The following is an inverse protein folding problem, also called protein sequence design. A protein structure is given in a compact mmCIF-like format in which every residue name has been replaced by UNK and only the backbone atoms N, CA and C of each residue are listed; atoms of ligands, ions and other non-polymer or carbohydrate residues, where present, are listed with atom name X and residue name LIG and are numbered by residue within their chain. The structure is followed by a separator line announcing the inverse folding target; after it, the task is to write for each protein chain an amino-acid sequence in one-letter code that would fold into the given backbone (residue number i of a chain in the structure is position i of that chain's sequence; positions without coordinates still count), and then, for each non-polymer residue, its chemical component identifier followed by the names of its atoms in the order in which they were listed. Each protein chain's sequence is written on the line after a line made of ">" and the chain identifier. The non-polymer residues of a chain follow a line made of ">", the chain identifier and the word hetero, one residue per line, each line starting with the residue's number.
data_IF_965443159446
#
_entry.id   IF_965443159446
#
_cell.length_a   1.000
_cell.length_b   1.000
_cell.length_c   1.000
_cell.angle_alpha   90.00
_cell.angle_beta   90.00
_cell.angle_gamma   90.00
#
_symmetry.space_group_name_H-M   'P 1'
#
loop_
_entity.id
_entity.type
_entity.pdbx_description
1 polymer ?
#
# COMPACT_ATOMS: atom_id res chain seq x y z
N UNK A 1 -9.78 14.63 6.61
CA UNK A 1 -10.46 14.64 8.22
C UNK A 1 -11.63 15.17 7.71
N UNK A 2 -11.95 16.10 6.98
CA UNK A 2 -13.76 17.21 6.80
C UNK A 2 -14.10 16.30 5.73
N UNK A 3 -13.77 15.76 4.91
CA UNK A 3 -14.84 14.41 4.18
C UNK A 3 -15.54 13.27 5.25
N UNK A 4 -14.75 12.47 5.43
CA UNK A 4 -15.06 11.74 6.39
C UNK A 4 -15.70 11.76 7.47
N UNK A 5 -16.19 13.03 8.32
CA UNK A 5 -16.51 13.40 8.92
C UNK A 5 -18.14 13.53 8.12
N UNK A 6 -18.41 14.23 7.19
CA UNK A 6 -19.47 14.11 6.72
C UNK A 6 -20.19 13.03 6.01
N UNK A 7 -19.73 11.67 5.79
CA UNK A 7 -19.50 10.43 5.23
C UNK A 7 -19.67 9.39 6.54
N UNK A 8 -20.45 10.17 7.70
CA UNK A 8 -20.37 9.32 8.82
C UNK A 8 -21.23 8.26 8.84
N UNK A 9 -20.21 7.18 8.15
CA UNK A 9 -21.22 5.82 8.12
C UNK A 9 -20.34 4.63 8.36
N UNK A 10 -20.52 3.71 8.47
CA UNK A 10 -19.76 2.31 9.13
C UNK A 10 -19.48 1.64 8.14
N UNK A 11 -20.07 2.00 6.84
CA UNK A 11 -19.78 2.32 5.52
C UNK A 11 -18.67 2.64 4.27
N UNK A 12 -18.88 3.64 4.83
CA UNK A 12 -17.43 4.72 4.60
C UNK A 12 -16.20 4.77 4.84
N UNK A 13 -15.07 4.58 4.02
CA UNK A 13 -13.71 4.74 4.62
C UNK A 13 -12.62 5.10 3.64
N UNK A 14 -11.55 5.08 4.01
CA UNK A 14 -10.28 5.15 2.54
C UNK A 14 -9.39 3.95 2.01
N UNK A 15 -9.12 4.03 0.67
CA UNK A 15 -8.00 3.60 0.04
C UNK A 15 -6.95 4.81 0.49
N UNK A 16 -5.69 3.64 0.76
CA UNK A 16 -4.29 4.96 0.29
C UNK A 16 -3.73 4.48 -0.56
N UNK A 17 -2.78 4.99 -0.72
CA UNK A 17 -1.61 4.38 -1.88
C UNK A 17 -0.57 4.73 -0.92
N UNK A 18 0.73 4.05 -1.25
CA UNK A 18 1.83 4.20 -0.10
C UNK A 18 2.90 5.33 -0.98
N UNK A 19 2.82 5.04 -2.08
CA UNK A 19 3.35 5.88 -3.35
C UNK A 19 3.30 7.26 -2.52
N UNK A 20 1.99 7.86 -2.58
CA UNK A 20 1.54 9.36 -1.82
C UNK A 20 1.95 9.27 -0.86
N UNK A 21 2.07 8.58 0.28
CA UNK A 21 2.47 8.94 1.18
C UNK A 21 3.90 8.84 1.50
N UNK A 22 4.68 8.42 1.28
CA UNK A 22 6.16 8.56 0.67
C UNK A 22 6.47 9.59 0.24
N UNK A 23 5.59 10.23 -0.77
CA UNK A 23 5.90 10.97 -1.46
C UNK A 23 5.86 12.68 -0.58
N UNK A 24 4.75 12.99 0.20
CA UNK A 24 4.24 13.55 0.66
C UNK A 24 5.33 13.47 2.34
N UNK A 25 5.87 13.03 2.46
CA UNK A 25 6.84 13.17 3.69
C UNK A 25 6.50 12.45 4.71
N UNK A 26 5.33 11.36 4.62
CA UNK A 26 4.68 10.80 5.87
C UNK A 26 4.80 9.25 5.76
N UNK A 27 4.30 8.51 6.82
CA UNK A 27 4.28 7.57 7.03
C UNK A 27 3.16 6.86 6.92
N UNK A 28 2.91 5.48 6.43
CA UNK A 28 1.78 4.67 7.00
C UNK A 28 1.36 4.60 8.23
N UNK A 29 2.14 4.95 9.29
CA UNK A 29 1.78 4.65 10.64
C UNK A 29 0.99 6.25 11.05
N UNK A 30 1.21 7.42 10.19
CA UNK A 30 0.55 8.37 10.58
C UNK A 30 -0.62 8.47 10.05
N UNK A 31 -0.93 7.70 9.10
CA UNK A 31 -2.23 7.62 8.73
C UNK A 31 -3.08 7.04 9.67
N UNK A 32 -2.50 5.95 10.11
CA UNK A 32 -3.34 4.96 10.77
C UNK A 32 -3.85 5.27 12.10
N UNK A 33 -2.42 6.31 12.43
CA UNK A 33 -3.20 7.33 13.81
C UNK A 33 -3.88 8.19 13.68
N UNK A 34 -4.55 8.73 12.26
CA UNK A 34 -5.04 9.74 11.76
C UNK A 34 -6.57 8.90 11.60
N UNK A 35 -6.62 8.01 11.35
CA UNK A 35 -7.75 7.27 10.31
C UNK A 35 -8.06 6.16 11.29
N UNK A 36 -7.63 5.24 11.53
CA UNK A 36 -7.54 4.02 11.70
C UNK A 36 -8.41 2.85 11.69
N UNK A 37 -9.77 2.68 11.84
CA UNK A 37 -10.35 2.06 11.32
C UNK A 37 -11.35 2.14 10.05
N UNK A 38 -10.94 3.36 9.87
CA UNK A 38 -11.77 3.61 8.53
C UNK A 38 -10.75 3.18 7.59
N UNK A 39 -9.07 3.23 7.71
CA UNK A 39 -8.58 2.59 7.08
C UNK A 39 -8.83 0.81 6.38
N UNK A 40 -9.57 0.68 4.86
CA UNK A 40 -10.64 -0.32 4.40
C UNK A 40 -9.32 -0.79 3.58
N UNK A 41 -8.92 0.06 3.01
CA UNK A 41 -8.05 -1.13 1.73
C UNK A 41 -6.96 -0.01 1.60
N UNK A 42 -5.75 -0.61 1.09
CA UNK A 42 -4.19 -0.14 0.97
C UNK A 42 -3.81 -0.69 -0.36
N UNK A 43 -3.21 0.14 -1.10
CA UNK A 43 -2.68 0.02 -2.79
C UNK A 43 -0.96 -0.10 -1.88
N UNK A 44 -0.61 -1.51 -1.80
CA UNK A 44 0.74 -1.60 -1.39
C UNK A 44 1.52 -1.51 -2.52
N UNK A 45 2.24 -0.54 -2.70
CA UNK A 45 3.28 -0.05 -4.59
C UNK A 45 5.14 -0.47 -3.82
N UNK A 46 5.40 -0.67 -4.86
CA UNK A 46 6.64 0.24 -5.25
C UNK A 46 6.65 1.19 -6.27
N UNK A 47 7.54 2.16 -5.56
CA UNK A 47 7.92 3.33 -6.67
C UNK A 47 8.60 3.91 -6.40
N UNK A 48 9.00 5.07 -7.33
CA UNK A 48 9.78 6.36 -7.56
C UNK A 48 9.86 7.34 -7.80
N UNK A 49 9.33 8.31 -7.29
CA UNK A 49 8.79 8.27 -5.87
C UNK A 49 7.28 8.28 -6.40
N UNK A 50 6.70 8.59 -7.50
CA UNK A 50 5.38 9.09 -7.85
C UNK A 50 4.87 8.33 -8.72
N UNK A 51 5.62 6.92 -8.99
CA UNK A 51 5.20 5.70 -9.97
C UNK A 51 4.93 5.04 -9.59
N UNK A 52 3.62 3.95 -10.14
CA UNK A 52 3.36 2.81 -9.71
C UNK A 52 3.76 1.73 -10.25
N UNK A 53 4.95 0.63 -9.35
CA UNK A 53 5.53 0.31 -9.78
C UNK A 53 5.79 -1.49 -9.22
N UNK A 54 6.19 -2.41 -9.66
CA UNK A 54 5.89 -3.36 -9.21
C UNK A 54 7.31 -3.98 -8.05
N UNK A 55 6.88 -4.59 -7.20
CA UNK A 55 8.08 -5.04 -5.65
C UNK A 55 9.15 -5.07 -6.34
N UNK A 56 10.14 -4.17 -6.06
CA UNK A 56 11.73 -4.81 -6.36
C UNK A 56 12.28 -3.99 -7.79
N UNK A 57 11.00 -3.27 -8.22
CA UNK A 57 11.59 -1.95 -8.92
C UNK A 57 11.62 -0.73 -8.67
N UNK A 58 10.77 -0.53 -7.52
CA UNK A 58 11.05 1.07 -7.17
C UNK A 58 12.16 0.92 -6.02
N UNK A 59 11.99 2.11 -4.87
CA UNK A 59 12.59 2.38 -3.54
C UNK A 59 11.92 2.35 -2.40
N UNK A 60 10.55 2.76 -2.30
CA UNK A 60 9.52 2.25 -1.26
C UNK A 60 10.44 1.24 -0.26
N UNK A 61 9.91 1.90 1.26
CA UNK A 61 10.01 1.15 2.50
C UNK A 61 9.49 -0.05 3.15
N UNK A 62 9.22 -0.79 1.62
CA UNK A 62 8.62 -2.73 2.15
C UNK A 62 8.51 -2.57 3.74
N UNK A 63 9.60 -3.07 4.21
CA UNK A 63 9.76 -3.46 5.38
C UNK A 63 9.21 -2.55 6.30
N UNK A 64 9.30 -1.06 6.11
CA UNK A 64 8.35 -0.52 6.92
C UNK A 64 6.99 -0.20 7.06
N UNK A 65 6.55 -0.30 5.81
CA UNK A 65 5.18 -0.39 5.64
C UNK A 65 4.80 -1.63 6.31
N UNK A 66 5.33 -3.12 6.30
CA UNK A 66 4.60 -4.20 6.56
C UNK A 66 4.52 -3.84 8.20
N UNK A 67 6.11 -3.34 8.84
CA UNK A 67 5.91 -3.30 10.09
C UNK A 67 4.67 -2.51 10.92
N UNK A 68 4.44 -1.43 10.15
CA UNK A 68 3.25 -0.48 10.69
C UNK A 68 1.89 -1.05 10.35
N UNK A 69 1.73 -2.07 8.89
CA UNK A 69 0.44 -2.81 8.89
C UNK A 69 0.03 -3.65 10.38
N UNK A 70 1.30 -4.77 10.53
CA UNK A 70 1.73 -5.75 11.72
C UNK A 70 1.00 -4.95 13.13
N UNK A 71 1.76 -3.67 13.29
CA UNK A 71 1.63 -2.80 14.65
C UNK A 71 0.10 -2.34 14.48
N UNK A 72 -0.26 -2.33 13.49
CA UNK A 72 -1.90 -1.89 13.75
C UNK A 72 -2.99 -2.84 13.34
N UNK A 73 -2.41 -3.95 13.51
CA UNK A 73 -3.32 -5.92 13.46
C UNK A 73 -4.37 -5.23 11.84
N UNK A 74 -3.60 -4.62 11.14
CA UNK A 74 -4.29 -4.57 9.97
C UNK A 74 -5.26 -5.66 8.78
N UNK A 75 -6.38 -5.70 8.72
CA UNK A 75 -7.10 -6.87 8.59
C UNK A 75 -7.49 -6.65 7.38
N UNK A 76 -7.99 -5.47 6.87
CA UNK A 76 -7.92 -4.86 5.87
C UNK A 76 -7.60 -5.79 3.90
N UNK A 77 -8.04 -5.34 2.79
CA UNK A 77 -7.30 -5.91 1.62
C UNK A 77 -6.27 -4.78 1.14
N UNK A 78 -5.16 -6.00 0.69
CA UNK A 78 -4.19 -4.99 -0.18
C UNK A 78 -4.20 -5.26 -1.17
N UNK A 79 -3.94 -4.28 -2.45
CA UNK A 79 -3.64 -4.88 -3.69
C UNK A 79 -2.29 -4.05 -4.73
N UNK A 80 -1.74 -4.90 -4.92
CA UNK A 80 -0.46 -3.98 -5.99
C UNK A 80 -1.25 -3.41 -6.97
N UNK A 81 -1.22 -2.00 -7.16
CA UNK A 81 -1.50 -1.98 -8.56
C UNK A 81 -0.35 -1.25 -9.18
N UNK A 82 -0.54 -1.24 -10.59
CA UNK A 82 0.65 -0.70 -11.28
C UNK A 82 0.17 -0.42 -12.64
N UNK A 83 1.02 0.74 -12.99
CA UNK A 83 -0.12 1.88 -13.78
C UNK A 83 1.57 2.19 -14.83
N UNK A 84 2.88 1.41 -14.70
CA UNK A 84 4.38 1.90 -15.68
C UNK A 84 4.06 1.44 -16.68
N UNK A 85 4.41 2.27 -18.21
CA UNK A 85 3.95 1.47 -19.19
C UNK A 85 5.41 0.27 -19.75
N UNK A 86 6.25 0.50 -18.41
CA UNK A 86 7.21 -0.66 -18.56
C UNK A 86 7.06 -2.02 -19.33
N UNK A 87 5.64 -2.47 -18.09
CA UNK A 87 4.92 -3.92 -18.17
C UNK A 87 4.10 -3.99 -19.29
N UNK A 88 3.84 -2.92 -19.85
CA UNK A 88 2.69 -3.38 -20.92
C UNK A 88 2.89 -4.35 -21.99
N UNK A 89 4.32 -5.15 -22.47
CA UNK A 89 4.46 -6.02 -23.10
C UNK A 89 4.60 -7.65 -22.47
N UNK A 90 4.84 -7.19 -20.83
CA UNK A 90 4.38 -8.80 -20.53
C UNK A 90 4.32 -8.55 -18.70
N UNK A 91 2.69 -8.00 -18.34
CA UNK A 91 2.14 -7.30 -17.27
C UNK A 91 2.28 -8.90 -15.97
N UNK A 92 2.39 -9.67 -16.60
CA UNK A 92 1.84 -11.31 -16.34
C UNK A 92 2.70 -11.55 -15.24
N UNK A 93 4.36 -11.37 -15.98
CA UNK A 93 5.64 -11.25 -15.71
C UNK A 93 6.41 -10.62 -14.36
N UNK A 94 5.92 -9.45 -14.53
CA UNK A 94 5.98 -8.18 -13.89
C UNK A 94 5.11 -8.36 -12.49
N UNK A 95 3.72 -8.51 -12.28
CA UNK A 95 2.90 -8.71 -11.42
C UNK A 95 3.49 -9.88 -10.62
N UNK A 96 3.56 -11.10 -11.54
CA UNK A 96 4.40 -12.20 -10.67
C UNK A 96 5.80 -12.17 -10.02
N UNK A 97 6.93 -11.19 -10.16
CA UNK A 97 8.00 -11.07 -9.71
C UNK A 97 7.73 -10.26 -8.57
N UNK A 98 6.78 -9.13 -8.78
CA UNK A 98 6.38 -8.36 -7.62
C UNK A 98 5.81 -8.93 -6.70
N UNK A 99 5.22 -9.91 -6.80
CA UNK A 99 4.22 -10.64 -5.87
C UNK A 99 4.73 -12.16 -5.34
N UNK A 100 6.49 -12.31 -5.80
CA UNK A 100 7.05 -12.88 -4.99
C UNK A 100 7.94 -12.32 -3.73
N UNK A 101 8.36 -11.01 -4.22
CA UNK A 101 9.15 -10.24 -3.46
C UNK A 101 8.56 -9.99 -2.24
N UNK A 102 7.02 -9.50 -2.06
CA UNK A 102 5.85 -9.22 -1.35
C UNK A 102 5.84 -10.73 -0.25
N UNK A 103 5.63 -11.79 -1.00
CA UNK A 103 5.69 -13.03 -0.27
C UNK A 103 6.87 -13.40 0.55
N UNK A 104 8.02 -13.52 -0.32
CA UNK A 104 9.39 -13.56 0.75
C UNK A 104 9.16 -13.12 2.11
N UNK A 105 8.52 -11.53 2.17
CA UNK A 105 8.95 -10.60 3.22
C UNK A 105 7.42 -10.42 4.34
N UNK A 106 6.67 -11.17 3.65
CA UNK A 106 5.81 -11.77 4.56
C UNK A 106 6.03 -12.96 5.74
N UNK A 107 6.00 -12.74 7.05
CA UNK A 107 6.06 -13.50 7.95
C UNK A 107 4.62 -15.18 7.29
N UNK A 108 5.83 -15.96 7.00
CA UNK A 108 5.00 -17.31 7.16
C UNK A 108 4.24 -17.70 8.45
N UNK A 109 3.21 -17.13 8.29
CA UNK A 109 1.81 -17.46 9.17
C UNK A 109 1.03 -18.40 8.78
N UNK A 110 1.59 -19.70 8.98
CA UNK A 110 0.78 -20.78 8.29
C UNK A 110 -0.12 -21.11 9.53
#
# INVERSE_FOLDING_TARGET
>A
RKVLRRLDSPRSGLAIDTCPVIYDHNTLQEYFDAFGEKLFHIHLNDGEPDNFLVWGDGTQPLEQHLRDLARNDYRGAMTMEVCDSRYFQDPHTAIARGLRVLLEKLPCTV
#
